data_IF_196032749024
#
_entry.id   IF_196032749024
#
_cell.length_a   1.000
_cell.length_b   1.000
_cell.length_c   1.000
_cell.angle_alpha   90.00
_cell.angle_beta   90.00
_cell.angle_gamma   90.00
#
_symmetry.space_group_name_H-M   'P 1'
#
loop_
_entity.id
_entity.type
_entity.pdbx_description
1 polymer ?
#
# COMPACT_ATOMS: atom_id res chain seq x y z
N UNK A 1 -9.30 -8.79 8.80
CA UNK A 1 -7.91 -8.34 8.41
C UNK A 1 -7.99 -7.23 6.93
N UNK A 2 -6.96 -6.71 7.54
CA UNK A 2 -6.76 -5.56 6.11
C UNK A 2 -5.65 -5.67 5.27
N UNK A 3 -5.95 -5.79 4.13
CA UNK A 3 -4.45 -6.28 3.34
C UNK A 3 -3.95 -4.55 2.40
N UNK A 4 -2.72 -4.91 3.00
CA UNK A 4 -2.29 -3.23 2.90
C UNK A 4 -0.88 -3.66 1.99
N UNK A 5 -1.77 -3.43 0.29
CA UNK A 5 -0.40 -4.01 -0.78
C UNK A 5 -0.07 -2.13 -1.21
N UNK A 6 1.84 -2.29 -1.29
CA UNK A 6 1.99 -1.70 -2.19
C UNK A 6 3.19 -1.60 -2.35
N UNK A 7 3.87 -0.37 -3.10
CA UNK A 7 5.90 -0.56 -3.60
C UNK A 7 6.59 -0.13 -2.67
N UNK A 8 5.57 0.48 -1.68
CA UNK A 8 6.87 0.66 -0.05
C UNK A 8 8.52 0.99 -0.56
N UNK A 9 8.32 2.14 -1.95
CA UNK A 9 9.87 2.08 -2.29
C UNK A 9 10.15 3.61 -2.63
N UNK A 10 10.59 4.19 -1.06
CA UNK A 10 10.68 3.78 -0.23
C UNK A 10 9.29 3.46 0.70
N UNK A 11 9.15 2.59 1.35
CA UNK A 11 8.20 3.09 2.54
C UNK A 11 8.42 4.65 3.49
N UNK A 12 7.07 5.18 3.10
CA UNK A 12 7.33 6.80 3.85
C UNK A 12 6.59 6.63 4.69
N UNK A 13 6.48 7.95 6.06
CA UNK A 13 5.74 8.36 6.99
C UNK A 13 3.85 8.54 6.84
N UNK A 14 3.93 8.60 5.67
CA UNK A 14 2.40 8.38 4.74
C UNK A 14 1.61 7.20 5.28
N UNK A 15 2.34 6.13 4.74
CA UNK A 15 2.23 4.94 4.84
C UNK A 15 2.04 3.98 6.07
N UNK A 16 3.00 4.79 7.25
CA UNK A 16 2.80 4.17 8.65
C UNK A 16 1.77 4.45 9.25
N UNK A 17 1.36 6.06 8.65
CA UNK A 17 0.53 6.40 9.14
C UNK A 17 -1.09 6.17 8.71
N UNK A 18 -0.87 5.30 7.76
CA UNK A 18 -2.78 4.58 6.98
C UNK A 18 -2.19 3.26 7.93
N UNK A 19 -0.84 2.69 7.91
CA UNK A 19 -0.97 1.45 8.93
C UNK A 19 -1.73 1.32 10.11
N UNK A 20 -0.91 2.77 11.07
CA UNK A 20 -1.69 2.84 12.31
C UNK A 20 -3.12 3.15 12.26
N UNK A 21 -3.69 3.82 11.54
CA UNK A 21 -5.39 3.95 11.34
C UNK A 21 -5.91 2.90 11.01
N UNK A 22 -5.62 1.96 10.16
CA UNK A 22 -6.53 1.16 9.95
C UNK A 22 -6.26 -0.16 11.45
N UNK A 23 -5.03 -0.33 12.19
CA UNK A 23 -5.36 -0.71 13.43
C UNK A 23 -6.37 -0.03 14.06
N UNK A 24 -7.09 1.15 14.13
CA UNK A 24 -8.53 1.36 15.04
C UNK A 24 -9.79 0.53 14.35
N UNK A 25 -9.77 -0.02 12.88
CA UNK A 25 -10.88 -0.35 12.39
C UNK A 25 -10.64 -2.11 12.07
N UNK A 26 -9.61 -2.35 12.14
CA UNK A 26 -9.09 -4.26 12.07
C UNK A 26 -8.08 -4.00 12.95
N UNK A 27 -8.50 -5.77 13.33
CA UNK A 27 -8.01 -6.49 14.34
C UNK A 27 -6.38 -6.54 13.93
N UNK A 28 -6.12 -6.76 12.89
CA UNK A 28 -4.31 -6.89 12.25
C UNK A 28 -4.91 -6.48 10.67
N UNK A 29 -3.41 -5.23 10.40
CA UNK A 29 -3.26 -4.96 9.60
C UNK A 29 -1.86 -5.81 8.78
N UNK A 30 -2.21 -6.31 7.51
CA UNK A 30 -1.02 -7.33 6.82
C UNK A 30 -0.21 -6.19 5.69
N UNK A 31 0.88 -5.53 5.90
CA UNK A 31 1.93 -5.25 5.14
C UNK A 31 1.90 -5.84 3.62
N UNK A 32 2.01 -5.42 2.69
CA UNK A 32 2.36 -6.79 1.52
C UNK A 32 3.01 -5.72 0.43
N UNK A 33 4.58 -6.05 0.75
CA UNK A 33 5.55 -5.13 -0.25
C UNK A 33 4.90 -6.23 -1.79
N UNK A 34 4.57 -5.36 -2.74
CA UNK A 34 4.44 -5.72 -4.00
C UNK A 34 5.89 -6.45 -4.64
N UNK A 35 5.85 -7.56 -5.49
CA UNK A 35 7.26 -7.83 -5.86
C UNK A 35 7.15 -6.67 -7.55
N UNK A 36 8.08 -7.41 -7.88
CA UNK A 36 8.30 -6.28 -9.83
C UNK A 36 7.20 -6.45 -10.70
N UNK A 37 6.76 -5.10 -10.32
CA UNK A 37 5.31 -5.00 -10.89
C UNK A 37 5.60 -4.41 -12.61
N UNK A 38 5.04 -5.28 -13.91
CA UNK A 38 5.54 -4.91 -15.23
C UNK A 38 4.91 -3.87 -15.52
N UNK A 39 3.82 -2.62 -14.71
CA UNK A 39 3.26 -1.64 -15.36
C UNK A 39 4.36 -0.26 -14.54
N UNK A 40 5.11 -0.56 -13.38
CA UNK A 40 5.56 0.25 -12.72
C UNK A 40 7.49 0.07 -12.46
N UNK A 41 7.94 0.73 -13.53
CA UNK A 41 9.70 0.73 -13.89
C UNK A 41 10.42 1.13 -12.38
N UNK A 42 9.49 2.16 -11.32
CA UNK A 42 10.05 2.68 -10.10
C UNK A 42 10.66 1.29 -9.29
N UNK A 43 9.97 0.20 -9.25
CA UNK A 43 10.17 -1.08 -8.14
C UNK A 43 11.72 -1.29 -8.74
N UNK A 44 12.36 -1.21 -9.76
CA UNK A 44 13.46 -1.69 -10.22
C UNK A 44 14.54 -1.07 -9.53
N UNK A 45 14.17 0.41 -9.23
CA UNK A 45 15.81 1.27 -8.70
C UNK A 45 16.11 0.96 -7.80
N UNK A 46 15.82 -0.43 -6.55
CA UNK A 46 16.40 -0.84 -5.80
C UNK A 46 16.36 -2.21 -6.10
N UNK A 47 17.06 -3.35 -4.99
CA UNK A 47 17.39 -4.51 -4.87
C UNK A 47 15.93 -5.40 -4.14
N UNK A 48 15.31 -6.41 -4.27
CA UNK A 48 14.14 -6.92 -3.66
C UNK A 48 14.55 -6.87 -2.19
N UNK A 49 16.38 -7.01 -1.63
CA UNK A 49 16.74 -7.06 -0.39
C UNK A 49 16.49 -5.84 0.29
N UNK A 50 17.17 -4.57 -0.36
CA UNK A 50 16.90 -3.13 0.13
C UNK A 50 15.21 -3.09 -0.06
N UNK A 51 14.19 -3.10 -0.82
CA UNK A 51 13.12 -3.40 -0.30
C UNK A 51 12.21 -3.94 0.95
N UNK A 52 12.75 -4.73 1.50
CA UNK A 52 12.47 -6.27 1.95
C UNK A 52 13.26 -5.40 3.26
N UNK A 53 14.43 -4.75 3.63
CA UNK A 53 14.90 -4.29 4.50
C UNK A 53 14.05 -3.31 5.08
N UNK A 54 14.09 -1.97 4.14
CA UNK A 54 12.95 -0.83 4.22
C UNK A 54 11.44 -1.33 5.28
N UNK A 55 10.74 -2.27 4.16
CA UNK A 55 9.41 -2.22 5.10
C UNK A 55 9.78 -2.64 6.36
N UNK A 56 10.33 -3.94 6.63
CA UNK A 56 10.58 -4.35 8.02
C UNK A 56 11.02 -2.92 9.08
N UNK A 57 11.91 -2.39 8.67
CA UNK A 57 12.46 -1.44 9.64
C UNK A 57 11.58 -0.24 9.05
N UNK A 58 10.23 0.20 8.49
CA UNK A 58 9.12 1.04 8.78
C UNK A 58 8.47 0.17 9.53
N UNK A 59 7.93 -0.90 9.43
CA UNK A 59 7.04 -1.54 10.10
C UNK A 59 6.72 -2.56 11.28
N UNK A 60 7.91 -2.87 10.95
CA UNK A 60 8.35 -3.99 11.82
C UNK A 60 8.33 -3.87 13.57
N UNK A 61 7.31 -4.06 14.43
CA UNK A 61 7.31 -3.23 15.73
C UNK A 61 6.07 -2.91 16.06
N UNK A 62 5.15 -1.94 14.73
CA UNK A 62 3.97 -1.53 15.04
C UNK A 62 2.73 -2.28 15.50
N UNK A 63 1.54 -1.99 16.95
CA UNK A 63 1.27 -2.95 17.33
C UNK A 63 -0.07 -3.47 16.19
N UNK A 64 -0.09 -4.25 15.90
CA UNK A 64 -1.44 -4.52 15.53
C UNK A 64 -0.79 -4.96 13.75
N UNK A 65 0.43 -4.35 13.27
CA UNK A 65 0.70 -4.89 11.88
C UNK A 65 1.45 -5.68 11.64
N UNK A 66 1.40 -6.73 11.02
CA UNK A 66 2.30 -7.68 10.39
C UNK A 66 2.61 -7.33 9.08
N UNK A 67 3.97 -7.59 8.76
CA UNK A 67 4.49 -7.89 7.01
C UNK A 67 4.30 -8.59 6.40
N UNK A 68 4.09 -8.91 5.35
CA UNK A 68 3.97 -10.29 4.40
C UNK A 68 4.68 -10.12 3.33
N UNK A 69 6.09 -10.65 3.37
CA UNK A 69 6.93 -10.81 2.12
C UNK A 69 6.97 -11.47 1.29
N UNK A 70 6.38 -12.21 1.31
CA UNK A 70 5.57 -13.20 0.19
C UNK A 70 5.89 -12.95 -1.48
N UNK A 71 5.84 -12.10 -1.64
CA UNK A 71 5.75 -11.67 -3.31
C UNK A 71 6.91 -10.94 -3.31
N UNK A 72 8.15 -10.59 -2.41
CA UNK A 72 9.34 -10.63 -1.85
C UNK A 72 10.39 -11.95 -2.41
N UNK A 73 9.86 -12.42 -1.41
CA UNK A 73 10.70 -13.70 -1.20
C UNK A 73 10.81 -14.76 -2.54
N UNK A 74 9.93 -14.62 -3.30
CA UNK A 74 9.15 -15.25 -4.38
C UNK A 74 9.47 -14.52 -5.35
N UNK A 75 10.11 -13.65 -5.63
CA UNK A 75 9.98 -12.62 -6.89
C UNK A 75 9.21 -12.75 -7.62
N UNK A 76 8.26 -12.80 -7.14
CA UNK A 76 6.65 -12.44 -7.84
C UNK A 76 5.67 -11.39 -7.75
N UNK A 77 4.65 -11.04 -8.51
CA UNK A 77 3.44 -10.54 -8.57
C UNK A 77 2.12 -10.64 -7.79
N UNK A 78 1.67 -10.87 -6.92
CA UNK A 78 0.35 -11.51 -6.55
C UNK A 78 -0.60 -10.16 -7.27
N UNK A 79 -1.27 -10.68 -7.88
CA UNK A 79 -2.08 -9.55 -8.15
C UNK A 79 -3.82 -9.60 -6.77
N UNK A 80 -3.91 -8.57 -6.58
CA UNK A 80 -5.30 -8.26 -5.42
C UNK A 80 -6.15 -9.63 -5.46
N UNK A 81 -6.66 -9.86 -6.66
CA UNK A 81 -7.47 -11.21 -6.86
C UNK A 81 -7.32 -12.30 -6.59
N UNK A 82 -5.92 -12.73 -6.27
CA UNK A 82 -5.43 -14.01 -6.38
C UNK A 82 -4.45 -13.55 -4.82
N UNK A 83 -4.38 -12.67 -4.29
CA UNK A 83 -4.42 -12.34 -2.63
C UNK A 83 -5.49 -12.37 -1.91
N UNK A 84 -6.25 -12.21 -2.39
CA UNK A 84 -8.02 -12.71 -1.67
C UNK A 84 -8.08 -13.75 -1.35
N UNK A 85 -7.94 -14.91 -2.07
CA UNK A 85 -7.62 -16.43 -2.12
C UNK A 85 -6.82 -16.77 -1.11
N UNK A 86 -5.29 -16.29 -1.40
CA UNK A 86 -4.18 -16.73 -0.63
C UNK A 86 -4.69 -16.14 1.07
N UNK A 87 -5.06 -15.33 1.84
CA UNK A 87 -5.25 -14.31 2.80
C UNK A 87 -6.67 -15.45 3.30
N UNK A 88 -7.37 -15.62 2.45
CA UNK A 88 -8.63 -16.13 2.94
C UNK A 88 -8.97 -17.56 3.39
N UNK A 89 -7.43 -18.50 2.63
CA UNK A 89 -7.08 -19.54 3.12
C UNK A 89 -6.30 -19.78 4.44
N UNK A 90 -5.61 -18.60 4.13
CA UNK A 90 -4.43 -18.61 5.46
C UNK A 90 -4.94 -17.95 6.99
N UNK A 91 -6.84 -16.75 6.53
CA UNK A 91 -7.35 -16.93 7.87
C UNK A 91 -9.21 -17.17 7.34
N UNK A 92 -8.94 -18.48 7.14
CA UNK A 92 -10.54 -18.75 6.73
C UNK A 92 -11.65 -18.02 7.61
N UNK A 93 -11.51 -17.88 8.66
CA UNK A 93 -12.85 -17.10 9.86
C UNK A 93 -12.79 -15.59 9.39
N UNK A 94 -11.89 -14.84 8.74
CA UNK A 94 -11.68 -13.71 8.82
C UNK A 94 -12.25 -12.72 7.41
N UNK A 95 -13.18 -12.03 7.56
CA UNK A 95 -13.40 -11.18 6.71
C UNK A 95 -11.90 -10.13 6.43
N UNK A 96 -11.92 -10.71 4.84
CA UNK A 96 -10.70 -10.02 3.86
C UNK A 96 -11.14 -8.60 3.63
N UNK A 97 -10.31 -7.86 4.04
CA UNK A 97 -10.42 -5.94 3.27
C UNK A 97 -9.43 -5.55 2.90
N UNK A 98 -9.40 -4.97 1.21
CA UNK A 98 -8.08 -4.51 0.47
C UNK A 98 -8.14 -3.54 0.91
N UNK A 99 -7.14 -2.47 1.46
CA UNK A 99 -6.76 -1.28 1.29
C UNK A 99 -6.30 -0.52 -0.16
N UNK A 100 -7.23 0.30 -0.21
CA UNK A 100 -6.99 1.23 -1.36
C UNK A 100 -7.09 2.85 -1.22
N UNK A 101 -6.20 4.05 -1.81
CA UNK A 101 -6.61 5.09 -1.92
C UNK A 101 -7.77 5.89 -2.61
N UNK A 102 -8.19 6.71 -2.00
CA UNK A 102 -9.65 7.23 -2.78
C UNK A 102 -9.54 7.24 -4.07
N UNK A 103 -8.12 7.89 -5.31
CA UNK A 103 -8.24 7.83 -6.56
C UNK A 103 -7.97 6.56 -7.12
N UNK A 104 -7.75 5.20 -6.60
CA UNK A 104 -8.07 4.07 -7.44
C UNK A 104 -9.81 3.76 -7.67
N UNK A 105 -10.49 3.94 -6.57
CA UNK A 105 -12.59 3.95 -6.37
C UNK A 105 -13.41 5.07 -7.48
N UNK A 106 -12.49 6.07 -7.30
CA UNK A 106 -12.91 7.19 -7.91
C UNK A 106 -13.27 7.43 -9.65
N UNK A 107 -14.39 7.72 -10.04
CA UNK A 107 -15.28 7.33 -11.28
C UNK A 107 -15.97 6.02 -11.38
N UNK A 108 -16.29 5.46 -9.96
CA UNK A 108 -16.54 3.56 -10.08
C UNK A 108 -18.12 3.77 -10.18
N UNK A 109 -19.01 5.06 -10.04
CA UNK A 109 -20.29 4.70 -10.23
C UNK A 109 -20.39 5.13 -11.81
N UNK A 110 -19.40 5.17 -12.87
CA UNK A 110 -19.55 5.26 -14.39
C UNK A 110 -18.79 3.60 -14.50
N UNK A 111 -18.28 3.23 -13.84
CA UNK A 111 -17.27 1.72 -14.15
C UNK A 111 -15.89 2.06 -14.80
N UNK A 112 -15.70 3.40 -14.69
CA UNK A 112 -14.34 4.10 -14.89
C UNK A 112 -13.35 4.30 -14.17
N UNK A 113 -13.31 3.85 -12.61
CA UNK A 113 -12.57 3.10 -11.23
C UNK A 113 -11.42 3.09 -12.12
N UNK A 114 -10.06 2.88 -11.47
CA UNK A 114 -8.84 1.86 -12.01
C UNK A 114 -9.29 0.68 -11.56
N UNK A 115 -9.93 0.32 -10.87
CA UNK A 115 -10.28 -1.04 -10.58
C UNK A 115 -11.04 -1.39 -11.74
N UNK A 116 -11.96 -1.38 -11.77
CA UNK A 116 -12.90 -1.81 -13.53
C UNK A 116 -11.96 -1.78 -14.69
N UNK A 117 -11.06 -0.97 -14.66
CA UNK A 117 -10.27 -0.61 -16.03
C UNK A 117 -9.10 -1.52 -16.14
N UNK A 118 -8.41 -1.39 -15.33
CA UNK A 118 -7.22 -1.89 -15.12
C UNK A 118 -6.93 -2.83 -14.02
N UNK A 119 -7.45 -3.49 -13.15
CA UNK A 119 -7.26 -4.52 -12.27
C UNK A 119 -7.45 -6.11 -12.94
N UNK A 120 -7.17 -6.93 -13.21
CA UNK A 120 -7.62 -8.12 -13.38
C UNK A 120 -8.76 -8.76 -12.17
N UNK A 121 -10.04 -8.77 -13.45
CA UNK A 121 -11.11 -9.04 -12.99
C UNK A 121 -11.88 -8.25 -12.02
N UNK A 122 -11.03 -7.22 -12.35
CA UNK A 122 -11.61 -5.68 -11.29
C UNK A 122 -13.34 -5.35 -11.48
N UNK A 123 -14.08 -5.58 -12.32
CA UNK A 123 -15.77 -5.68 -12.32
C UNK A 123 -16.12 -6.62 -11.17
N UNK A 124 -15.62 -7.29 -10.98
CA UNK A 124 -15.81 -8.92 -9.66
C UNK A 124 -15.62 -8.56 -8.75
N UNK A 125 -14.44 -8.38 -9.16
CA UNK A 125 -13.86 -7.64 -7.16
C UNK A 125 -14.59 -6.37 -6.58
N UNK A 126 -14.69 -5.35 -7.73
CA UNK A 126 -15.80 -4.21 -7.22
C UNK A 126 -17.13 -5.13 -6.90
N UNK A 127 -17.87 -5.70 -6.76
CA UNK A 127 -19.00 -6.40 -6.32
C UNK A 127 -18.78 -7.33 -5.31
N UNK A 128 -18.09 -7.90 -5.27
CA UNK A 128 -17.69 -9.47 -4.41
C UNK A 128 -16.56 -8.97 -3.23
N UNK A 129 -15.73 -7.70 -3.33
CA UNK A 129 -14.29 -7.85 -2.24
C UNK A 129 -14.79 -6.79 -1.49
N UNK A 130 -14.55 -6.45 -0.42
CA UNK A 130 -14.34 -5.41 0.96
C UNK A 130 -13.43 -4.87 0.82
N UNK A 131 -13.43 -3.13 0.67
CA UNK A 131 -12.35 -2.41 0.37
C UNK A 131 -12.57 -1.27 1.83
N UNK A 132 -11.11 -1.06 2.10
CA UNK A 132 -10.74 0.42 2.82
C UNK A 132 -10.66 0.86 1.97
N UNK A 133 -11.16 2.13 1.88
CA UNK A 133 -10.88 3.40 1.08
C UNK A 133 -10.22 4.33 1.88
N UNK A 134 -8.81 4.72 1.97
CA UNK A 134 -8.38 6.02 2.45
C UNK A 134 -8.20 7.18 1.64
N UNK A 135 -9.23 7.57 2.53
CA UNK A 135 -9.02 9.30 2.05
C UNK A 135 -7.88 10.34 1.97
N UNK A 136 -7.63 10.52 1.07
CA UNK A 136 -6.63 11.63 1.09
C UNK A 136 -6.74 13.26 0.75
N UNK A 137 -6.50 14.15 1.47
CA UNK A 137 -6.96 15.46 1.04
C UNK A 137 -6.48 15.76 -0.52
N UNK A 138 -7.45 16.75 -1.15
CA UNK A 138 -7.70 16.82 -2.68
C UNK A 138 -7.90 15.79 -3.35
N UNK A 139 -8.47 14.78 -3.07
CA UNK A 139 -9.13 13.71 -3.71
C UNK A 139 -10.84 13.70 -3.18
N UNK A 140 -11.86 14.31 -4.37
CA UNK A 140 -13.67 13.83 -4.13
C UNK A 140 -13.73 12.60 -4.56
N UNK A 141 -13.87 11.69 -3.42
CA UNK A 141 -14.68 11.03 -3.88
C UNK A 141 -16.29 11.08 -3.93
N UNK A 142 -16.73 10.64 -4.93
CA UNK A 142 -18.45 10.83 -4.31
C UNK A 142 -18.98 9.60 -4.40
N UNK A 143 -19.90 9.68 -3.02
CA UNK A 143 -20.96 8.83 -2.62
C UNK A 143 -21.36 7.82 -3.49
N UNK A 144 -21.08 7.81 -4.60
CA UNK A 144 -21.56 6.64 -6.08
C UNK A 144 -20.57 6.40 -6.22
N UNK A 145 -19.39 6.40 -5.96
CA UNK A 145 -18.25 6.37 -6.27
C UNK A 145 -17.69 5.04 -5.83
N UNK A 146 -18.14 4.31 -4.83
CA UNK A 146 -17.73 3.57 -3.80
C UNK A 146 -18.71 2.20 -3.98
N UNK A 147 -17.15 1.32 -3.93
CA UNK A 147 -18.02 -0.33 -3.88
C UNK A 147 -19.01 -0.37 -2.85
N UNK A 148 -19.23 -1.64 -2.98
CA UNK A 148 -21.05 -2.25 -2.06
C UNK A 148 -20.05 -2.46 -0.88
N UNK A 149 -18.94 -2.95 -1.05
CA UNK A 149 -18.49 -3.48 0.48
C UNK A 149 -17.81 -2.98 0.45
N UNK A 150 -17.60 -1.49 1.22
CA UNK A 150 -16.39 -0.57 1.34
C UNK A 150 -16.86 0.20 2.90
N UNK A 151 -15.27 0.33 3.83
CA UNK A 151 -15.54 1.70 4.45
C UNK A 151 -14.48 2.70 4.05
N UNK A 152 -14.69 3.93 4.02
CA UNK A 152 -14.07 5.15 4.05
C UNK A 152 -13.06 5.38 5.57
N UNK A 153 -11.71 5.28 5.14
CA UNK A 153 -10.97 5.73 6.28
C UNK A 153 -10.28 6.88 6.20
N UNK A 154 -10.51 7.58 7.39
CA UNK A 154 -10.28 9.64 6.84
C UNK A 154 -8.75 9.29 7.47
N UNK A 155 -8.25 9.94 6.61
CA UNK A 155 -6.86 10.77 7.32
C UNK A 155 -6.93 12.03 7.13
N UNK A 156 -6.41 13.26 8.37
CA UNK A 156 -5.81 14.23 8.30
C UNK A 156 -4.63 14.37 7.75
N UNK A 157 -4.00 15.40 7.14
CA UNK A 157 -2.84 16.15 7.01
C UNK A 157 -1.81 14.43 6.10
N UNK A 158 -2.77 13.36 5.24
CA UNK A 158 -1.51 12.47 4.71
C UNK A 158 -1.02 13.30 3.16
N UNK A 159 0.39 13.81 3.67
CA UNK A 159 1.32 14.47 2.46
C UNK A 159 2.62 13.15 2.28
N UNK A 160 2.84 13.12 1.22
CA UNK A 160 4.10 12.58 0.69
C UNK A 160 3.60 11.53 -0.04
N UNK A 161 4.72 11.03 -1.06
CA UNK A 161 5.03 9.58 -2.08
C UNK A 161 6.41 9.45 -2.02
N UNK A 162 6.33 8.02 -2.30
CA UNK A 162 7.54 7.24 -2.64
C UNK A 162 8.25 8.07 -3.64
N UNK A 163 7.97 8.68 -4.81
CA UNK A 163 8.42 9.03 -5.32
C UNK A 163 8.83 10.78 -5.28
N UNK A 164 8.39 11.74 -4.76
CA UNK A 164 8.87 12.87 -3.88
C UNK A 164 10.32 12.36 -3.01
N UNK A 165 10.13 11.35 -2.25
CA UNK A 165 11.04 11.20 -1.13
C UNK A 165 12.43 10.76 -2.28
N UNK A 166 12.32 9.64 -3.46
CA UNK A 166 13.15 9.30 -4.37
C UNK A 166 14.08 10.66 -5.03
N UNK A 167 12.96 11.88 -5.44
CA UNK A 167 13.82 12.96 -6.23
C UNK A 167 14.66 13.85 -4.92
N UNK A 168 13.80 13.70 -3.65
CA UNK A 168 14.85 14.78 -2.86
C UNK A 168 16.03 13.97 -2.30
N UNK A 169 16.17 12.56 -2.48
CA UNK A 169 17.42 11.80 -2.39
C UNK A 169 18.14 12.13 -3.66
N UNK A 170 17.43 12.12 -4.89
CA UNK A 170 18.28 11.92 -5.65
C UNK A 170 19.06 13.76 -5.81
N UNK A 171 18.63 14.43 -5.44
CA UNK A 171 18.77 15.66 -5.25
C UNK A 171 19.70 16.10 -3.72
N UNK A 172 20.05 15.42 -3.19
CA UNK A 172 20.79 15.01 -1.87
C UNK A 172 20.41 16.29 -0.87
N UNK A 173 19.01 16.26 -1.26
CA UNK A 173 18.03 16.92 0.04
C UNK A 173 17.84 15.61 0.86
N UNK A 174 17.65 16.52 2.24
CA UNK A 174 16.87 15.19 3.44
C UNK A 174 15.43 15.04 3.29
N UNK A 175 15.35 13.90 3.88
CA UNK A 175 14.23 12.74 3.72
C UNK A 175 13.42 12.63 5.35
N UNK A 176 13.87 13.83 6.21
CA UNK A 176 13.75 13.35 7.57
C UNK A 176 12.11 13.65 8.09
N UNK A 177 11.39 14.61 7.43
CA UNK A 177 10.49 14.75 7.26
C UNK A 177 9.61 13.48 6.83
N UNK A 178 9.86 13.02 5.80
CA UNK A 178 9.50 12.23 5.02
C UNK A 178 9.62 10.42 5.70
N UNK A 179 10.08 10.17 5.87
CA UNK A 179 10.65 8.52 6.67
C UNK A 179 10.66 8.59 8.00
N UNK A 180 10.41 7.37 8.57
CA UNK A 180 10.94 7.32 10.22
C UNK A 180 12.38 6.89 10.17
N UNK A 181 13.03 7.23 11.01
CA UNK A 181 14.43 7.61 11.21
C UNK A 181 15.61 6.02 11.00
N UNK A 182 14.98 5.14 11.36
CA UNK A 182 15.60 4.08 10.98
C UNK A 182 15.67 3.30 9.31
N UNK A 183 14.77 4.01 8.38
CA UNK A 183 14.51 4.21 7.11
C UNK A 183 15.40 4.92 6.54
N UNK A 184 15.53 5.88 6.96
CA UNK A 184 16.64 6.99 6.64
C UNK A 184 18.18 6.78 6.81
N UNK A 185 18.28 6.52 7.89
CA UNK A 185 19.67 5.65 8.40
C UNK A 185 19.80 4.52 7.36
N UNK A 186 18.85 3.74 7.13
CA UNK A 186 19.54 2.59 6.35
C UNK A 186 19.60 3.43 4.46
N UNK A 187 18.40 4.52 4.56
CA UNK A 187 18.85 5.11 2.80
C UNK A 187 20.16 5.67 2.66
N UNK A 188 20.86 6.69 3.56
CA UNK A 188 21.84 6.75 3.57
C UNK A 188 22.95 6.20 3.88
N UNK A 189 22.87 4.94 4.71
CA UNK A 189 23.87 3.91 4.93
C UNK A 189 24.08 3.00 3.71
N UNK A 190 23.12 3.19 3.07
CA UNK A 190 23.24 2.27 1.64
C UNK A 190 23.08 2.91 0.30
N UNK A 191 23.19 4.30 0.76
CA UNK A 191 23.18 4.98 -0.76
C UNK A 191 22.38 5.11 -1.46
N UNK A 192 21.15 4.78 -1.13
CA UNK A 192 20.14 4.48 -2.16
C UNK A 192 19.43 5.86 -2.59
N UNK A 193 19.03 5.49 -3.70
CA UNK A 193 18.59 6.51 -5.09
C UNK A 193 19.04 7.43 -4.91
N UNK A 194 20.65 7.54 -5.13
CA UNK A 194 21.14 8.54 -5.39
C UNK A 194 21.80 8.63 -6.72
#
# INVERSE_FOLDING_TARGET
VAIFGGSFNPPGLHHQRIAAELTRYFDRVIVVPCGLRPDKASVDEVTIEHRKAMVNLAFGGMSGVVVDTHDLDQGVYTRTYDLQAMFQDKFPNAVIWHVVGGDIVSGGRAELSEIHTRWYRGPEMWQEFNFAVVMRPGYQVEAGDMPACSQSVELDHLFGSGTMIRNLLKEGQSVTEWVCPKVEAYLLEQQLYR
#
